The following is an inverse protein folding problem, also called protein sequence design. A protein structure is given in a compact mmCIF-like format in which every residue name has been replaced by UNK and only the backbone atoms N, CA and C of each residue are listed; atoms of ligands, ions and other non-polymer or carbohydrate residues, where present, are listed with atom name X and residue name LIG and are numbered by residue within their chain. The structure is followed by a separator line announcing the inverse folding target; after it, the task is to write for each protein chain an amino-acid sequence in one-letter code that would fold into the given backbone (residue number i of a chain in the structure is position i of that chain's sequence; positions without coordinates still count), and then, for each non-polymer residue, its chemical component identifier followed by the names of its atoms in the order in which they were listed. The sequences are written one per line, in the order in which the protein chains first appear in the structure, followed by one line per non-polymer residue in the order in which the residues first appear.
data_IF_396587804494
#
_entry.id   IF_396587804494
#
_cell.length_a   1.000
_cell.length_b   1.000
_cell.length_c   1.000
_cell.angle_alpha   90.00
_cell.angle_beta   90.00
_cell.angle_gamma   90.00
#
_symmetry.space_group_name_H-M   'P 1'
#
loop_
_entity.id
_entity.type
_entity.pdbx_description
1 polymer ?
#
# COMPACT_ATOMS: atom_id res chain seq x y z
N UNK A 1 57.65 -30.98 -35.21
CA UNK A 1 56.47 -31.30 -33.93
C UNK A 1 56.52 -30.46 -33.42
N UNK A 2 54.96 -29.72 -34.10
CA UNK A 2 54.70 -28.37 -33.36
C UNK A 2 53.65 -29.02 -32.46
N UNK A 3 53.91 -28.21 -31.17
CA UNK A 3 52.99 -28.59 -29.93
C UNK A 3 51.65 -27.19 -30.34
N UNK A 4 50.97 -27.76 -30.24
CA UNK A 4 49.36 -26.85 -30.52
C UNK A 4 48.99 -26.57 -28.78
N UNK A 5 49.10 -25.22 -28.82
CA UNK A 5 48.67 -24.80 -26.91
C UNK A 5 47.44 -24.29 -27.46
N UNK A 6 46.60 -25.24 -26.68
CA UNK A 6 45.16 -25.00 -26.76
C UNK A 6 44.84 -24.16 -25.34
N UNK A 7 44.53 -22.75 -25.72
CA UNK A 7 43.87 -21.85 -24.95
C UNK A 7 42.74 -22.04 -24.47
N UNK A 8 42.13 -22.52 -23.48
CA UNK A 8 41.39 -22.63 -22.61
C UNK A 8 40.83 -20.83 -22.56
N UNK A 9 39.29 -20.94 -22.79
CA UNK A 9 38.90 -19.58 -22.45
C UNK A 9 37.56 -19.53 -21.59
N UNK A 10 38.12 -19.18 -20.79
CA UNK A 10 37.21 -19.03 -19.30
C UNK A 10 36.07 -18.52 -19.40
N UNK A 11 34.98 -18.41 -20.01
CA UNK A 11 33.68 -17.86 -20.23
C UNK A 11 33.16 -17.57 -18.51
N UNK A 12 33.47 -16.18 -17.53
CA UNK A 12 32.86 -15.99 -16.68
C UNK A 12 31.39 -15.50 -17.06
N UNK A 13 30.94 -16.44 -16.31
CA UNK A 13 29.04 -16.01 -16.45
C UNK A 13 29.15 -15.67 -15.36
N UNK A 14 28.68 -14.28 -15.19
CA UNK A 14 28.45 -13.46 -14.08
C UNK A 14 26.90 -13.45 -14.25
N UNK A 15 26.33 -13.91 -13.35
CA UNK A 15 25.01 -14.79 -12.53
C UNK A 15 24.82 -13.61 -11.72
N UNK A 16 24.25 -12.21 -12.69
CA UNK A 16 23.14 -11.15 -11.84
C UNK A 16 22.58 -11.86 -11.50
N UNK A 17 22.74 -11.82 -10.30
CA UNK A 17 21.71 -12.16 -9.18
C UNK A 17 20.40 -11.28 -9.51
N UNK A 18 19.60 -11.49 -9.62
CA UNK A 18 17.84 -10.13 -9.34
C UNK A 18 18.07 -9.90 -7.97
N UNK A 19 18.16 -8.39 -7.62
CA UNK A 19 18.59 -7.89 -6.26
C UNK A 19 16.88 -7.94 -6.46
N UNK A 20 16.29 -8.78 -5.84
CA UNK A 20 14.53 -8.41 -5.12
C UNK A 20 15.20 -7.25 -4.57
N UNK A 21 14.06 -6.11 -4.86
CA UNK A 21 14.32 -5.23 -3.80
C UNK A 21 13.35 -5.59 -2.85
N UNK A 22 13.14 -5.70 -1.63
CA UNK A 22 12.38 -5.80 -0.29
C UNK A 22 12.22 -4.27 -0.05
N UNK A 23 10.44 -3.91 -0.52
CA UNK A 23 10.65 -2.79 0.44
C UNK A 23 10.78 -2.66 2.12
N UNK A 24 11.61 -2.01 2.69
CA UNK A 24 11.69 -2.18 4.25
C UNK A 24 10.42 -1.00 4.90
N UNK A 25 9.36 -1.16 4.55
CA UNK A 25 8.16 -0.13 5.06
C UNK A 25 8.38 -1.08 6.43
N UNK A 26 7.96 0.29 7.36
CA UNK A 26 7.63 -0.27 8.79
C UNK A 26 6.08 0.22 9.02
N UNK A 27 5.14 -0.73 9.71
CA UNK A 27 4.22 -0.27 9.95
C UNK A 27 3.74 0.58 11.47
N UNK A 28 4.66 1.87 11.33
CA UNK A 28 4.65 2.56 12.89
C UNK A 28 3.60 3.71 12.94
N UNK A 29 2.86 3.74 11.79
CA UNK A 29 2.14 5.14 11.40
C UNK A 29 2.64 6.44 10.81
N UNK A 30 3.88 6.31 10.35
CA UNK A 30 4.84 7.34 9.85
C UNK A 30 4.87 6.55 8.77
N UNK A 31 4.75 7.81 7.47
CA UNK A 31 5.34 7.60 6.23
C UNK A 31 6.26 8.70 6.22
N UNK A 32 7.76 8.04 6.39
CA UNK A 32 8.76 9.12 6.03
C UNK A 32 9.99 8.01 5.38
N UNK A 33 9.79 6.51 4.87
CA UNK A 33 10.41 5.95 3.92
C UNK A 33 10.79 6.10 2.90
N UNK A 34 11.68 6.14 2.23
CA UNK A 34 11.77 6.63 0.69
C UNK A 34 10.86 5.95 -0.15
N UNK A 35 10.87 4.65 0.13
CA UNK A 35 9.68 4.08 -0.66
C UNK A 35 8.46 4.08 -1.12
N UNK A 36 7.88 4.97 -0.37
CA UNK A 36 6.41 5.84 -0.43
C UNK A 36 6.43 6.37 -1.76
N UNK A 37 7.70 7.21 -2.06
CA UNK A 37 7.65 8.08 -3.39
C UNK A 37 7.42 7.17 -4.38
N UNK A 38 7.28 5.70 -4.46
CA UNK A 38 7.43 5.08 -5.54
C UNK A 38 5.70 4.90 -5.69
N UNK A 39 5.21 4.36 -4.43
CA UNK A 39 3.46 4.38 -4.20
C UNK A 39 3.01 5.07 -5.15
N UNK A 40 1.66 4.16 -6.04
CA UNK A 40 0.40 4.70 -6.59
C UNK A 40 -0.42 5.76 -5.93
N UNK A 41 -0.81 6.72 -5.88
CA UNK A 41 -1.24 7.48 -5.45
C UNK A 41 -2.70 7.54 -5.92
N UNK A 42 -3.89 7.39 -5.00
CA UNK A 42 -5.04 8.01 -4.89
C UNK A 42 -5.26 8.70 -4.64
N UNK A 43 -6.23 9.84 -5.26
CA UNK A 43 -6.07 11.27 -4.58
C UNK A 43 -8.07 11.90 -5.15
N UNK A 44 -8.34 10.50 -5.88
CA UNK A 44 -10.41 11.17 -5.75
C UNK A 44 -10.96 9.94 -5.72
N UNK A 45 -11.84 10.42 -4.78
CA UNK A 45 -13.02 9.89 -3.89
C UNK A 45 -14.09 10.77 -4.05
N UNK A 46 -15.19 10.07 -3.65
CA UNK A 46 -16.58 10.46 -3.62
C UNK A 46 -17.54 10.08 -3.23
N UNK A 47 -18.35 11.06 -2.79
CA UNK A 47 -19.72 10.47 -1.44
C UNK A 47 -19.90 9.65 -1.77
N UNK A 48 -20.32 8.46 -0.81
CA UNK A 48 -21.04 7.20 -0.79
C UNK A 48 -22.28 7.59 0.10
N UNK A 49 -22.16 7.93 1.45
CA UNK A 49 -22.84 8.17 2.28
C UNK A 49 -23.28 9.67 2.59
N UNK A 50 -24.73 10.56 2.02
CA UNK A 50 -25.24 10.33 0.95
C UNK A 50 -25.00 9.87 -0.44
N UNK A 51 -25.21 8.82 -0.83
CA UNK A 51 -24.93 8.48 -1.91
C UNK A 51 -24.86 9.51 -3.21
N UNK A 52 -24.66 10.17 -3.22
CA UNK A 52 -24.82 11.34 -4.34
C UNK A 52 -23.49 11.39 -5.58
N UNK A 53 -22.83 10.91 -5.58
CA UNK A 53 -21.39 10.25 -6.37
C UNK A 53 -20.75 12.11 -6.11
N UNK A 54 -21.14 12.83 -5.64
CA UNK A 54 -20.21 14.22 -5.32
C UNK A 54 -18.60 13.70 -5.34
N UNK A 55 -18.20 14.91 -5.82
CA UNK A 55 -16.60 14.90 -5.29
C UNK A 55 -16.72 14.77 -3.73
N UNK A 56 -15.59 13.60 -3.31
CA UNK A 56 -15.96 14.34 -1.57
C UNK A 56 -15.18 15.30 -0.66
N UNK A 57 -16.08 16.12 0.39
CA UNK A 57 -15.44 16.82 0.69
C UNK A 57 -14.68 16.57 1.69
N UNK A 58 -13.42 17.15 1.32
CA UNK A 58 -11.86 17.17 2.20
C UNK A 58 -10.57 16.64 1.02
N UNK A 59 -9.23 16.99 1.99
CA UNK A 59 -8.53 16.54 1.01
C UNK A 59 -7.63 15.19 1.95
N UNK A 60 -7.98 14.15 0.95
CA UNK A 60 -7.41 12.79 1.49
C UNK A 60 -6.64 12.01 0.08
N UNK A 61 -5.40 11.33 0.47
CA UNK A 61 -4.66 10.84 -0.48
C UNK A 61 -4.25 9.11 0.23
N UNK A 62 -4.51 8.17 -0.43
CA UNK A 62 -3.96 7.08 -0.27
C UNK A 62 -2.85 6.49 -1.46
N UNK A 63 -1.85 6.06 -0.56
CA UNK A 63 -0.42 5.65 -1.23
C UNK A 63 -0.52 3.93 -1.01
N UNK A 64 -0.52 3.57 -2.45
CA UNK A 64 -0.62 1.80 -2.25
C UNK A 64 0.65 1.32 -3.06
N UNK A 65 1.40 0.49 -2.40
CA UNK A 65 2.59 -0.34 -2.50
C UNK A 65 2.42 -1.68 -2.43
N UNK A 66 3.27 -2.79 -3.13
CA UNK A 66 2.95 -3.71 -2.89
C UNK A 66 4.51 -4.12 -3.29
N UNK A 67 4.74 -5.48 -2.94
CA UNK A 67 6.35 -6.24 -2.77
C UNK A 67 5.62 -7.84 -2.78
N UNK A 68 7.08 -9.29 -2.24
CA UNK A 68 6.88 -10.12 -2.18
C UNK A 68 5.96 -10.35 -0.65
N UNK A 69 5.87 -9.33 0.25
CA UNK A 69 5.86 -9.79 1.57
C UNK A 69 3.90 -9.28 1.71
N UNK A 70 3.78 -8.22 1.08
CA UNK A 70 2.46 -7.79 0.78
C UNK A 70 1.83 -6.37 0.35
N UNK A 71 1.07 -6.19 0.63
CA UNK A 71 0.51 -4.84 -0.21
C UNK A 71 0.47 -3.41 1.52
N UNK A 72 0.92 -2.46 1.28
CA UNK A 72 0.99 -1.59 2.33
C UNK A 72 0.15 -0.66 1.42
N UNK A 73 -0.05 0.02 2.62
CA UNK A 73 -1.83 1.24 1.88
C UNK A 73 -1.76 2.22 2.97
N UNK A 74 -0.67 3.41 2.69
CA UNK A 74 -0.45 4.66 3.42
C UNK A 74 -1.50 5.63 3.41
N UNK A 75 -2.29 6.24 4.57
CA UNK A 75 -3.49 7.31 4.44
C UNK A 75 -2.83 8.28 4.79
N UNK A 76 -3.34 9.02 4.18
CA UNK A 76 -3.15 10.83 4.60
C UNK A 76 -4.13 11.75 4.32
N UNK A 77 -5.27 11.59 5.50
CA UNK A 77 -5.98 12.81 5.87
C UNK A 77 -6.10 13.93 6.13
N UNK A 78 -6.16 14.82 4.99
CA UNK A 78 -5.81 16.42 6.10
C UNK A 78 -7.53 17.15 6.57
N UNK A 79 -7.57 17.23 7.71
CA UNK A 79 -8.51 17.32 8.27
C UNK A 79 -8.73 18.61 9.48
N UNK A 80 -9.63 18.96 9.54
CA UNK A 80 -9.32 20.32 11.08
C UNK A 80 -9.54 19.44 12.17
N UNK A 81 -8.22 19.56 13.26
CA UNK A 81 -7.98 18.79 13.90
C UNK A 81 -9.19 19.06 15.35
N UNK A 82 -10.45 19.81 15.46
CA UNK A 82 -11.68 20.16 16.36
C UNK A 82 -12.50 18.98 15.53
N UNK A 83 -12.42 18.81 14.34
CA UNK A 83 -13.65 18.23 13.46
C UNK A 83 -12.73 15.94 13.76
N UNK A 84 -11.58 15.93 14.30
CA UNK A 84 -11.52 14.50 13.85
C UNK A 84 -12.29 13.92 15.25
N UNK A 85 -12.86 12.78 15.12
CA UNK A 85 -13.89 11.91 16.19
C UNK A 85 -13.09 10.61 16.54
N UNK A 86 -12.43 10.66 17.61
CA UNK A 86 -11.92 9.61 17.71
C UNK A 86 -12.46 9.22 19.42
N UNK A 87 -12.70 7.97 19.35
CA UNK A 87 -13.64 7.24 20.40
C UNK A 87 -13.05 5.52 20.31
N UNK A 88 -12.96 5.38 21.68
CA UNK A 88 -12.17 3.56 22.32
C UNK A 88 -13.84 3.05 21.92
N UNK A 89 -13.54 2.60 20.85
CA UNK A 89 -14.22 0.99 21.07
C UNK A 89 -13.70 -0.28 21.08
N UNK A 90 -15.26 -1.13 21.25
CA UNK A 90 -14.53 -2.48 21.02
C UNK A 90 -13.74 -3.44 19.57
N UNK A 91 -12.67 -4.34 18.95
CA UNK A 91 -12.98 -4.72 17.69
C UNK A 91 -13.90 -4.59 16.82
N UNK A 92 -14.84 -4.39 15.92
CA UNK A 92 -15.69 -4.92 14.69
C UNK A 92 -16.58 -4.06 16.15
N UNK A 93 -16.77 -2.69 15.88
CA UNK A 93 -18.65 -1.99 16.34
C UNK A 93 -18.58 -1.16 15.71
N UNK A 94 -19.53 -2.03 14.78
CA UNK A 94 -20.35 -1.01 13.58
C UNK A 94 -20.38 0.02 14.06
N UNK A 95 -20.98 0.29 15.48
CA UNK A 95 -21.64 1.52 15.96
C UNK A 95 -20.66 2.39 16.28
N UNK A 96 -19.16 2.26 16.07
CA UNK A 96 -18.28 3.24 16.74
C UNK A 96 -18.30 4.65 16.11
N UNK A 97 -18.42 5.86 17.12
CA UNK A 97 -18.63 7.13 16.62
C UNK A 97 -17.02 8.15 16.54
N UNK A 98 -16.54 7.07 15.30
CA UNK A 98 -14.65 7.50 15.32
C UNK A 98 -14.65 7.57 13.76
N UNK A 99 -13.66 8.47 13.17
CA UNK A 99 -13.60 8.29 11.92
C UNK A 99 -12.40 7.48 11.58
N UNK A 100 -12.40 6.91 10.49
CA UNK A 100 -12.18 5.61 10.37
C UNK A 100 -11.47 5.33 8.57
N UNK A 101 -10.37 4.87 8.36
CA UNK A 101 -9.92 4.50 6.87
C UNK A 101 -9.85 2.98 7.19
N UNK A 102 -10.18 2.62 5.56
CA UNK A 102 -10.14 1.03 5.18
C UNK A 102 -10.06 1.06 3.66
N UNK A 103 -9.75 -0.21 3.54
CA UNK A 103 -9.86 -0.35 2.08
C UNK A 103 -10.44 -2.39 2.31
N UNK A 104 -11.25 -2.30 0.81
CA UNK A 104 -11.76 -3.85 0.65
C UNK A 104 -11.32 -4.23 -0.31
N UNK A 105 -10.79 -5.38 -0.51
CA UNK A 105 -10.16 -6.12 -1.71
C UNK A 105 -10.53 -7.25 -1.95
N UNK A 106 -11.12 -7.33 -2.83
CA UNK A 106 -11.92 -8.46 -3.72
C UNK A 106 -10.27 -9.33 -4.37
N UNK A 107 -10.28 -10.34 -3.32
CA UNK A 107 -8.27 -11.70 -4.05
C UNK A 107 -8.90 -12.26 -5.60
N UNK A 108 -10.16 -12.59 -5.82
CA UNK A 108 -10.45 -13.55 -7.13
C UNK A 108 -10.53 -12.48 -7.46
N UNK A 109 -10.65 -10.71 -7.45
CA UNK A 109 -11.11 -10.10 -8.89
C UNK A 109 -12.45 -10.55 -9.71
N UNK A 110 -13.03 -11.26 -9.00
CA UNK A 110 -14.52 -11.70 -9.65
C UNK A 110 -15.81 -10.69 -9.24
N UNK A 111 -15.42 -10.09 -8.39
CA UNK A 111 -16.67 -8.67 -7.77
C UNK A 111 -17.75 -9.76 -6.69
N UNK A 112 -17.39 -10.91 -6.38
CA UNK A 112 -18.81 -11.79 -5.89
C UNK A 112 -18.35 -11.65 -4.16
N UNK A 113 -16.71 -11.47 -3.97
CA UNK A 113 -16.15 -11.34 -2.30
C UNK A 113 -15.17 -10.54 -2.19
N UNK A 114 -14.95 -9.12 -0.98
CA UNK A 114 -14.23 -8.90 -0.62
C UNK A 114 -13.64 -9.04 0.91
N UNK A 115 -12.80 -8.82 1.23
CA UNK A 115 -11.84 -8.34 2.68
C UNK A 115 -11.86 -7.33 3.20
N UNK A 116 -12.72 -6.82 4.03
CA UNK A 116 -12.67 -5.35 4.77
C UNK A 116 -11.80 -5.29 5.76
N UNK A 117 -10.71 -4.51 5.80
CA UNK A 117 -9.49 -3.53 6.61
C UNK A 117 -9.90 -2.41 6.94
N UNK A 118 -10.07 -2.23 8.31
CA UNK A 118 -10.71 -0.69 8.64
C UNK A 118 -9.96 -0.39 10.43
N UNK A 119 -9.28 0.86 9.99
CA UNK A 119 -8.89 1.20 11.13
C UNK A 119 -9.53 2.71 11.55
N UNK A 120 -9.43 2.62 12.87
CA UNK A 120 -10.35 4.23 13.38
C UNK A 120 -9.04 5.30 14.22
N UNK A 121 -9.41 6.46 13.90
CA UNK A 121 -8.35 7.18 14.64
C UNK A 121 -8.67 7.19 15.87
#
# INVERSE_FOLDING_TARGET
MQRKLLKAFFLNFFFLSPYVLTLEIEVDGILDEKEWSQAKEITKYYESLPFTLNDASGSQKVLVLEDEDGIYFGFINFQDEETIRVQKHQRDDEMANADMVGVSIDFDGDGLLSYGFSISA
#
